data_IF_073177076273
#
_entry.id   IF_073177076273
#
_cell.length_a   1.000
_cell.length_b   1.000
_cell.length_c   1.000
_cell.angle_alpha   90.00
_cell.angle_beta   90.00
_cell.angle_gamma   90.00
#
_symmetry.space_group_name_H-M   'P 1'
#
loop_
_entity.id
_entity.type
_entity.pdbx_description
1 polymer ?
#
# COMPACT_ATOMS: atom_id res chain seq x y z
N UNK A 1 -4.43 -9.63 -27.28
CA UNK A 1 -2.82 -10.00 -25.83
C UNK A 1 -1.87 -8.97 -25.82
N UNK A 2 -0.75 -8.43 -26.34
CA UNK A 2 0.06 -7.30 -26.16
C UNK A 2 -0.53 -6.25 -24.97
N UNK A 3 -1.77 -6.17 -25.25
CA UNK A 3 -2.47 -4.93 -24.39
C UNK A 3 -2.72 -5.09 -23.02
N UNK A 4 -2.81 -6.31 -22.87
CA UNK A 4 -3.30 -7.32 -21.62
C UNK A 4 -2.35 -7.26 -20.60
N UNK A 5 -1.11 -7.41 -21.18
CA UNK A 5 -0.03 -7.63 -20.63
C UNK A 5 0.75 -6.63 -20.25
N UNK A 6 0.96 -5.73 -21.25
CA UNK A 6 1.31 -4.19 -20.58
C UNK A 6 0.16 -3.66 -19.91
N UNK A 7 -1.07 -3.68 -19.62
CA UNK A 7 -1.78 -2.93 -18.40
C UNK A 7 -1.65 -3.22 -16.93
N UNK A 8 -1.44 -5.12 -17.19
CA UNK A 8 -1.14 -5.53 -16.00
C UNK A 8 0.33 -4.91 -15.71
N UNK A 9 1.43 -5.32 -16.14
CA UNK A 9 2.78 -4.43 -15.98
C UNK A 9 2.43 -3.05 -15.47
N UNK A 10 1.95 -2.06 -15.47
CA UNK A 10 1.33 -0.93 -15.67
C UNK A 10 0.50 -0.85 -13.53
N UNK A 11 -0.68 -1.40 -13.92
CA UNK A 11 -1.08 -2.21 -12.48
C UNK A 11 0.55 -2.09 -10.94
N UNK A 12 0.94 -3.20 -11.97
CA UNK A 12 1.86 -3.82 -10.68
C UNK A 12 2.68 -2.41 -10.50
N UNK A 13 2.92 -1.57 -11.58
CA UNK A 13 4.09 -0.33 -11.18
C UNK A 13 3.72 0.92 -10.48
N UNK A 14 2.09 0.75 -10.49
CA UNK A 14 0.69 2.20 -10.11
C UNK A 14 0.58 1.83 -8.62
N UNK A 15 1.42 0.32 -8.43
CA UNK A 15 1.10 -0.22 -6.75
C UNK A 15 2.52 0.37 -6.28
N UNK A 16 3.73 -0.61 -6.73
CA UNK A 16 4.60 -0.74 -6.18
C UNK A 16 5.41 0.53 -6.12
N UNK A 17 5.67 1.53 -6.88
CA UNK A 17 6.51 2.58 -7.14
C UNK A 17 5.50 3.51 -6.23
N UNK A 18 4.81 4.21 -6.10
CA UNK A 18 4.27 5.12 -5.04
C UNK A 18 4.10 4.63 -3.82
N UNK A 19 3.86 3.33 -3.62
CA UNK A 19 3.96 2.77 -2.09
C UNK A 19 5.40 2.96 -1.57
N UNK A 20 6.09 2.78 -2.29
CA UNK A 20 7.91 2.13 -1.63
C UNK A 20 7.99 4.03 -1.69
N UNK A 21 8.16 4.79 -3.04
CA UNK A 21 8.48 6.44 -2.51
C UNK A 21 7.92 6.28 -1.49
N UNK A 22 6.52 6.89 -1.50
CA UNK A 22 5.44 7.15 -0.03
C UNK A 22 6.18 6.12 1.26
N UNK A 23 6.02 5.22 1.25
CA UNK A 23 6.85 4.71 2.43
C UNK A 23 8.08 4.81 3.05
N UNK A 24 8.83 5.14 2.24
CA UNK A 24 10.25 5.47 2.67
C UNK A 24 10.73 7.39 3.22
N UNK A 25 9.27 7.94 2.17
CA UNK A 25 9.31 9.50 2.78
C UNK A 25 8.72 9.07 4.03
N UNK A 26 7.41 8.39 4.50
CA UNK A 26 6.90 8.37 5.57
C UNK A 26 7.43 7.90 6.66
N UNK A 27 8.19 6.90 6.35
CA UNK A 27 8.68 5.92 7.78
C UNK A 27 10.43 6.69 7.88
N UNK A 28 11.24 7.72 7.02
CA UNK A 28 12.34 8.03 7.10
C UNK A 28 12.86 8.69 6.92
N UNK A 29 11.65 9.90 6.68
CA UNK A 29 11.71 11.31 6.38
C UNK A 29 10.80 12.59 7.37
N UNK A 30 9.81 12.06 7.04
CA UNK A 30 8.21 12.61 7.91
C UNK A 30 8.01 12.10 9.42
N UNK A 31 8.17 11.20 9.45
CA UNK A 31 7.99 10.63 10.46
C UNK A 31 8.83 9.40 11.49
N UNK A 32 10.02 9.82 11.04
CA UNK A 32 11.09 8.86 11.72
C UNK A 32 11.19 9.21 13.14
N UNK A 33 11.45 10.61 13.70
CA UNK A 33 11.47 10.96 14.81
C UNK A 33 10.29 9.82 15.94
N UNK A 34 9.00 10.00 15.29
CA UNK A 34 7.46 9.61 15.47
C UNK A 34 7.79 8.18 15.95
N UNK A 35 8.27 6.95 14.72
CA UNK A 35 8.54 5.71 14.93
C UNK A 35 9.44 5.63 15.76
N UNK A 36 10.88 6.42 15.95
CA UNK A 36 11.66 5.78 16.61
C UNK A 36 11.00 6.27 18.31
N UNK A 37 10.14 7.01 18.49
CA UNK A 37 10.22 7.11 19.78
C UNK A 37 8.30 6.05 19.99
N UNK A 38 7.76 5.33 19.04
CA UNK A 38 6.77 4.79 19.46
C UNK A 38 7.89 3.11 19.82
N UNK A 39 9.11 2.98 19.46
CA UNK A 39 9.82 1.73 19.88
C UNK A 39 9.33 0.85 18.73
N UNK A 40 8.59 0.90 17.44
CA UNK A 40 8.38 -0.16 16.70
C UNK A 40 9.54 -0.90 16.13
N UNK A 41 10.36 -0.64 15.58
CA UNK A 41 11.51 -1.51 15.10
C UNK A 41 12.36 -2.00 15.90
N UNK A 42 11.79 -3.27 15.73
CA UNK A 42 12.79 -4.36 17.04
C UNK A 42 13.61 -5.08 15.91
N UNK A 43 14.35 -4.26 15.30
CA UNK A 43 15.57 -4.39 14.24
C UNK A 43 15.83 -3.30 13.75
N UNK A 44 17.00 -3.47 14.63
CA UNK A 44 18.18 -2.25 14.16
C UNK A 44 18.09 -1.45 12.86
N UNK A 45 18.68 -2.63 12.06
CA UNK A 45 18.73 -2.43 10.09
C UNK A 45 17.78 -3.36 9.30
N UNK A 46 16.73 -2.74 8.62
CA UNK A 46 15.42 -3.43 8.12
C UNK A 46 16.44 -4.11 6.48
N UNK A 47 15.50 -5.10 6.61
CA UNK A 47 16.10 -6.04 5.16
C UNK A 47 15.23 -5.25 4.18
N UNK A 48 15.69 -4.78 3.53
CA UNK A 48 15.29 -3.53 2.57
C UNK A 48 14.63 -4.87 1.68
N UNK A 49 15.52 -5.73 0.87
CA UNK A 49 14.88 -6.71 0.01
C UNK A 49 13.66 -7.54 0.15
N UNK A 50 13.40 -8.11 1.43
CA UNK A 50 11.89 -8.66 2.09
C UNK A 50 11.30 -6.86 2.28
N UNK A 51 10.89 -6.39 2.18
CA UNK A 51 10.11 -5.14 2.00
C UNK A 51 9.60 -5.06 0.75
N UNK A 52 10.56 -4.53 -0.51
CA UNK A 52 10.29 -4.64 -1.72
C UNK A 52 9.59 -6.24 -1.87
N UNK A 53 9.90 -7.38 -1.99
CA UNK A 53 9.53 -8.57 -2.08
C UNK A 53 7.84 -8.58 -2.02
N UNK A 54 7.55 -8.26 -0.69
CA UNK A 54 6.12 -7.75 -0.07
C UNK A 54 5.58 -6.98 -1.14
N UNK A 55 6.05 -5.96 -1.42
CA UNK A 55 5.05 -4.59 -2.25
C UNK A 55 5.38 -5.00 -3.39
N UNK A 56 6.15 -5.93 -3.94
CA UNK A 56 5.70 -6.68 -5.54
C UNK A 56 4.51 -7.12 -5.39
N UNK A 57 4.46 -8.90 -4.78
CA UNK A 57 3.54 -9.55 -4.81
C UNK A 57 2.36 -8.92 -4.19
N UNK A 58 2.14 -8.25 -3.75
CA UNK A 58 1.19 -6.83 -3.12
C UNK A 58 0.42 -6.58 -4.71
N UNK A 59 1.19 -5.92 -5.06
CA UNK A 59 0.79 -4.94 -6.75
C UNK A 59 1.07 -6.24 -7.48
N UNK A 60 1.46 -7.61 -7.72
CA UNK A 60 0.77 -8.33 -8.71
C UNK A 60 -0.80 -9.12 -7.88
N UNK A 61 -0.32 -9.09 -6.79
CA UNK A 61 -2.41 -9.34 -5.70
C UNK A 61 -3.16 -8.77 -6.57
N UNK A 62 -2.66 -7.52 -6.32
CA UNK A 62 -3.76 -6.38 -6.46
C UNK A 62 -4.24 -6.30 -7.93
N UNK A 63 -3.03 -6.09 -9.00
CA UNK A 63 -2.95 -5.87 -10.61
C UNK A 63 -4.04 -7.34 -10.82
N UNK A 64 -3.97 -8.93 -10.23
CA UNK A 64 -4.66 -9.72 -10.67
C UNK A 64 -5.62 -9.80 -10.55
N UNK A 65 -6.36 -9.18 -8.97
CA UNK A 65 -7.53 -9.43 -8.77
C UNK A 65 -8.85 -7.90 -9.21
N UNK A 66 -8.22 -6.80 -9.78
CA UNK A 66 -8.48 -5.63 -10.31
C UNK A 66 -9.83 -6.05 -11.28
N UNK A 67 -9.40 -6.81 -12.23
CA UNK A 67 -10.60 -7.12 -12.98
C UNK A 67 -11.50 -7.51 -13.07
N UNK A 68 -11.23 -8.84 -12.04
CA UNK A 68 -12.36 -9.59 -10.89
C UNK A 68 -13.76 -8.86 -10.22
N UNK A 69 -13.09 -7.65 -9.62
CA UNK A 69 -13.35 -6.36 -8.79
C UNK A 69 -14.57 -5.61 -10.17
N UNK A 70 -13.69 -5.31 -10.99
CA UNK A 70 -14.17 -3.59 -11.42
C UNK A 70 -15.06 -4.36 -12.59
N UNK A 71 -15.19 -5.80 -13.44
CA UNK A 71 -16.01 -6.58 -14.17
C UNK A 71 -16.10 -5.95 -15.27
N UNK A 72 -16.70 -5.47 -16.05
CA UNK A 72 -16.41 -4.35 -17.76
C UNK A 72 -16.66 -2.78 -17.26
N UNK A 73 -16.37 -2.03 -15.95
CA UNK A 73 -16.49 -1.21 -15.35
C UNK A 73 -14.96 -0.80 -14.59
N UNK A 74 -14.21 -0.13 -15.59
CA UNK A 74 -12.80 0.34 -15.36
C UNK A 74 -13.22 2.22 -15.15
N UNK A 75 -13.28 2.42 -13.97
CA UNK A 75 -13.55 3.92 -13.71
C UNK A 75 -12.25 4.12 -12.61
N UNK A 76 -12.17 5.20 -12.08
CA UNK A 76 -11.18 5.80 -11.04
C UNK A 76 -12.22 5.64 -9.56
N UNK A 77 -13.50 5.66 -9.50
CA UNK A 77 -14.20 5.58 -8.52
C UNK A 77 -14.47 3.87 -8.15
N UNK A 78 -14.22 3.12 -9.40
CA UNK A 78 -14.24 1.16 -9.04
C UNK A 78 -12.37 1.32 -8.44
N UNK A 79 -11.35 1.83 -9.02
CA UNK A 79 -10.27 1.66 -8.65
C UNK A 79 -9.83 2.36 -7.00
N UNK A 80 -10.14 3.22 -6.97
CA UNK A 80 -10.27 3.57 -5.24
C UNK A 80 -10.60 2.81 -4.51
N UNK A 81 -11.85 2.60 -4.80
CA UNK A 81 -13.02 1.45 -3.78
C UNK A 81 -12.58 0.42 -4.01
N UNK A 82 -11.98 -0.08 -4.71
CA UNK A 82 -10.79 -1.44 -4.98
C UNK A 82 -9.83 -1.49 -3.92
N UNK A 83 -9.37 0.04 -4.26
CA UNK A 83 -7.83 -0.11 -3.67
C UNK A 83 -8.07 0.17 -2.16
N UNK A 84 -9.06 0.97 -1.47
CA UNK A 84 -9.37 1.07 -0.32
C UNK A 84 -9.86 -0.20 0.95
N UNK A 85 -10.11 -1.17 -0.10
CA UNK A 85 -10.26 -2.33 0.40
C UNK A 85 -9.38 -3.01 1.00
N UNK A 86 -8.22 -3.06 -0.11
CA UNK A 86 -7.29 -3.48 -0.18
C UNK A 86 -6.39 -3.24 0.61
N UNK A 87 -5.95 -1.71 1.14
CA UNK A 87 -5.36 -1.29 1.99
C UNK A 87 -6.35 -1.59 3.30
N UNK A 88 -7.41 -1.39 3.77
CA UNK A 88 -7.28 -1.87 4.73
C UNK A 88 -7.36 -3.45 4.89
N UNK A 89 -7.30 -4.52 4.01
CA UNK A 89 -7.09 -5.74 4.56
C UNK A 89 -5.80 -5.69 4.94
N UNK A 90 -4.45 -5.10 4.24
CA UNK A 90 -3.21 -4.85 4.31
C UNK A 90 -3.21 -3.97 6.20
N UNK A 91 -4.04 -3.09 6.17
CA UNK A 91 -3.84 -2.52 7.65
C UNK A 91 -4.36 -3.51 8.65
N UNK A 92 -5.17 -4.74 8.36
CA UNK A 92 -5.47 -5.33 9.56
C UNK A 92 -4.09 -6.63 9.84
N UNK A 93 -3.28 -6.41 9.01
CA UNK A 93 -2.14 -7.43 9.38
C UNK A 93 -1.17 -6.72 9.58
N UNK A 94 -0.52 -5.62 8.59
CA UNK A 94 0.74 -5.10 9.05
C UNK A 94 0.32 -3.77 10.34
N UNK A 95 -1.11 -3.39 10.54
CA UNK A 95 -0.88 -2.22 11.94
C UNK A 95 -1.26 -3.21 12.94
N UNK A 96 -2.90 -3.88 12.72
CA UNK A 96 -3.33 -4.41 13.83
C UNK A 96 -2.96 -5.58 14.58
N UNK A 97 -2.37 -6.40 13.35
CA UNK A 97 -2.17 -7.85 13.82
C UNK A 97 -0.42 -7.74 14.61
N UNK A 98 0.62 -6.55 13.84
CA UNK A 98 1.53 -6.44 14.04
C UNK A 98 1.20 -5.54 15.76
N UNK A 99 0.54 -4.52 15.87
CA UNK A 99 0.50 -3.91 17.16
C UNK A 99 0.13 -4.71 18.06
N UNK A 100 -0.31 -5.67 17.50
CA UNK A 100 -0.83 -7.08 19.26
C UNK A 100 0.14 -7.96 19.11
N UNK A 101 1.32 -8.02 18.52
CA UNK A 101 2.92 -8.20 18.85
C UNK A 101 4.10 -7.83 19.11
N UNK A 102 4.03 -6.68 19.14
CA UNK A 102 5.35 -5.63 19.55
C UNK A 102 4.87 -4.57 20.45
N UNK A 103 5.60 -4.60 21.52
CA UNK A 103 5.15 -3.21 22.46
C UNK A 103 5.25 -1.83 21.74
N UNK A 104 4.34 -1.12 21.80
CA UNK A 104 4.46 0.29 21.60
C UNK A 104 4.20 1.48 22.45
N UNK A 105 4.98 2.10 22.61
CA UNK A 105 4.88 3.31 23.50
C UNK A 105 3.82 3.80 23.77
N UNK A 106 2.80 4.26 22.53
CA UNK A 106 1.48 4.65 22.06
C UNK A 106 0.60 3.79 21.43
N UNK A 107 0.08 3.72 21.59
CA UNK A 107 -1.36 2.74 20.68
C UNK A 107 -2.02 3.61 20.18
N UNK A 108 -2.45 4.85 20.36
CA UNK A 108 -3.49 5.66 19.52
C UNK A 108 -2.35 6.49 18.41
N UNK A 109 -1.16 6.41 19.02
CA UNK A 109 -0.12 7.70 18.11
C UNK A 109 0.08 6.76 16.80
N UNK A 110 0.35 5.08 17.37
CA UNK A 110 0.52 3.95 16.24
C UNK A 110 -0.69 3.77 15.02
N UNK A 111 -1.80 3.55 15.98
CA UNK A 111 -3.36 3.55 15.16
C UNK A 111 -3.14 4.91 14.09
N UNK A 112 -3.52 6.28 14.74
CA UNK A 112 -3.59 7.11 13.71
C UNK A 112 -2.52 7.55 12.61
N UNK A 113 -1.02 7.15 13.11
CA UNK A 113 -0.14 7.45 11.67
C UNK A 113 -0.32 6.22 10.72
N UNK A 114 -0.56 5.01 11.39
CA UNK A 114 -0.97 4.31 10.13
C UNK A 114 -2.02 4.21 9.91
N UNK A 115 -2.93 4.69 10.14
CA UNK A 115 -4.12 4.94 9.75
C UNK A 115 -4.40 6.26 8.45
N UNK A 116 -3.47 6.79 8.69
CA UNK A 116 -3.46 8.54 7.63
C UNK A 116 -2.37 7.39 6.68
N UNK A 117 -1.23 7.07 6.94
CA UNK A 117 -0.52 6.16 5.86
C UNK A 117 -1.51 5.52 5.02
N UNK A 118 -1.94 4.08 5.33
CA UNK A 118 -3.04 3.63 4.53
C UNK A 118 -3.72 4.29 3.58
N UNK A 119 -4.47 4.88 4.57
CA UNK A 119 -5.36 5.88 3.80
C UNK A 119 -5.07 6.93 2.36
N UNK A 120 -3.90 7.21 2.92
CA UNK A 120 -3.39 8.19 1.65
C UNK A 120 -2.41 7.53 0.71
N UNK A 121 -1.89 6.41 0.90
CA UNK A 121 -1.42 5.19 -0.16
C UNK A 121 -2.17 4.48 -0.68
N UNK A 122 -2.98 4.43 -0.43
CA UNK A 122 -4.49 3.39 -0.96
C UNK A 122 -5.32 4.18 -1.72
N UNK A 123 -5.45 5.45 -1.28
CA UNK A 123 -5.99 6.53 -2.34
C UNK A 123 -5.10 6.94 -3.70
N UNK A 124 -3.56 7.12 -3.38
CA UNK A 124 -2.83 7.37 -4.44
C UNK A 124 -2.74 6.31 -5.36
N UNK A 125 -3.03 4.85 -4.91
CA UNK A 125 -2.81 3.65 -5.60
C UNK A 125 -4.11 3.56 -6.35
N UNK A 126 -5.14 3.54 -6.32
CA UNK A 126 -6.54 4.00 -6.64
C UNK A 126 -6.54 4.97 -7.57
N UNK A 127 -5.97 6.18 -7.53
CA UNK A 127 -6.27 7.08 -8.17
C UNK A 127 -4.90 6.61 -9.48
N UNK A 128 -4.02 5.79 -9.20
CA UNK A 128 -3.21 5.60 -10.60
C UNK A 128 -3.46 4.44 -11.02
N UNK A 129 -3.88 3.12 -10.72
CA UNK A 129 -4.39 2.29 -11.18
C UNK A 129 -5.79 3.14 -12.38
N UNK A 130 -6.86 3.86 -11.48
CA UNK A 130 -7.62 4.37 -12.21
C UNK A 130 -7.53 5.11 -13.89
N UNK A 131 -6.28 5.53 -13.67
CA UNK A 131 -5.73 6.68 -14.72
C UNK A 131 -5.06 5.44 -15.67
N UNK A 132 -4.22 4.16 -15.01
CA UNK A 132 -3.95 2.86 -16.18
C UNK A 132 -4.51 2.28 -16.83
N UNK A 133 -6.30 2.18 -16.55
CA UNK A 133 -7.53 1.67 -16.81
C UNK A 133 -8.43 2.36 -18.24
N UNK A 134 -8.23 4.00 -17.59
CA UNK A 134 -9.31 4.58 -18.27
C UNK A 134 -9.24 4.56 -19.72
N UNK A 135 -10.16 4.31 -20.24
CA UNK A 135 -10.66 4.44 -21.93
C UNK A 135 -10.82 5.50 -22.66
N UNK A 136 -9.56 6.12 -23.33
CA UNK A 136 -10.63 7.26 -23.90
C UNK A 136 -12.13 7.15 -24.41
#
# INVERSE_FOLDING_TARGET
>A
MKTAFSKFALMVLAYLIPTMILGMVWHFVWFSELYDKLGIYNRKDPIIPLGFTSMFFQGVIIAYLYPYYAQHEHSIRRSLGFSLIMGFFLFTVSTLANAAKIEVSSMSDWLLVQSLFTLIQFTVVGLLIGLVLKQK
#
